data_IF_642887273515
#
_entry.id   IF_642887273515
#
_cell.length_a   1.000
_cell.length_b   1.000
_cell.length_c   1.000
_cell.angle_alpha   90.00
_cell.angle_beta   90.00
_cell.angle_gamma   90.00
#
_symmetry.space_group_name_H-M   'P 1'
#
loop_
_entity.id
_entity.type
_entity.pdbx_description
1 polymer ?
2 non-polymer ?
3 non-polymer ?
4 water ?
#
# COMPACT_ATOMS: atom_id res chain seq x y z
N UNK A 1 18.56 1.38 1.17
CA UNK A 1 18.71 0.30 0.14
C UNK A 1 17.36 0.23 -0.58
N UNK A 2 16.67 1.29 -0.40
CA UNK A 2 15.28 1.43 -0.94
C UNK A 2 15.14 2.12 -2.31
N UNK A 3 16.22 2.50 -2.94
CA UNK A 3 16.31 3.56 -3.89
C UNK A 3 15.52 3.37 -5.16
N UNK A 4 15.36 2.23 -5.76
CA UNK A 4 14.63 2.22 -7.04
C UNK A 4 13.11 2.37 -6.76
N UNK A 5 12.63 2.23 -5.51
CA UNK A 5 11.22 2.49 -5.17
C UNK A 5 10.87 3.96 -5.11
N UNK A 6 11.85 4.82 -4.98
CA UNK A 6 11.58 6.23 -4.68
C UNK A 6 11.00 6.90 -5.91
N UNK A 7 10.06 7.77 -5.69
CA UNK A 7 9.49 8.58 -6.75
C UNK A 7 7.97 8.63 -6.68
N UNK A 8 7.40 9.10 -7.77
CA UNK A 8 5.96 9.28 -7.91
C UNK A 8 5.45 8.24 -8.89
N UNK A 9 4.39 7.55 -8.50
CA UNK A 9 3.88 6.37 -9.21
C UNK A 9 2.36 6.51 -9.35
N UNK A 10 1.84 6.05 -10.50
CA UNK A 10 0.42 6.14 -10.79
C UNK A 10 -0.16 4.75 -11.00
N UNK A 11 -1.37 4.50 -10.48
CA UNK A 11 -1.99 3.19 -10.67
C UNK A 11 -2.41 3.01 -12.14
N UNK A 12 -2.02 1.85 -12.71
CA UNK A 12 -2.33 1.54 -14.11
C UNK A 12 -2.99 0.17 -14.25
N UNK A 13 -3.15 -0.62 -13.21
CA UNK A 13 -3.86 -1.90 -13.31
C UNK A 13 -4.24 -2.31 -11.89
N UNK A 14 -5.38 -2.98 -11.76
CA UNK A 14 -5.77 -3.48 -10.44
C UNK A 14 -6.56 -4.79 -10.62
N UNK A 15 -6.15 -5.80 -9.84
CA UNK A 15 -6.78 -7.11 -9.85
C UNK A 15 -7.16 -7.48 -8.41
N UNK A 16 -8.45 -7.79 -8.22
CA UNK A 16 -8.96 -8.34 -6.95
C UNK A 16 -8.95 -7.32 -5.80
N UNK A 17 -8.94 -6.03 -6.09
CA UNK A 17 -8.99 -5.06 -4.99
C UNK A 17 -10.32 -5.13 -4.26
N UNK A 18 -11.43 -5.40 -4.97
CA UNK A 18 -12.70 -5.53 -4.27
C UNK A 18 -12.63 -6.68 -3.27
N UNK A 19 -12.07 -7.82 -3.69
CA UNK A 19 -11.97 -8.92 -2.74
C UNK A 19 -11.20 -8.48 -1.49
N UNK A 20 -10.06 -7.82 -1.70
CA UNK A 20 -9.22 -7.40 -0.56
C UNK A 20 -10.00 -6.45 0.36
N UNK A 21 -10.63 -5.44 -0.22
CA UNK A 21 -11.42 -4.51 0.59
C UNK A 21 -12.56 -5.21 1.34
N UNK A 22 -13.23 -6.11 0.64
CA UNK A 22 -14.34 -6.78 1.31
C UNK A 22 -13.82 -7.61 2.47
N UNK A 23 -12.67 -8.27 2.30
CA UNK A 23 -12.08 -9.07 3.38
C UNK A 23 -11.82 -8.23 4.62
N UNK A 24 -11.38 -6.98 4.41
CA UNK A 24 -11.15 -6.01 5.47
C UNK A 24 -12.43 -5.41 6.04
N UNK A 25 -13.60 -5.73 5.50
CA UNK A 25 -14.85 -5.19 6.02
C UNK A 25 -15.21 -3.82 5.49
N UNK A 26 -14.59 -3.40 4.38
CA UNK A 26 -14.92 -2.12 3.77
C UNK A 26 -16.33 -2.21 3.17
N UNK A 27 -17.16 -1.21 3.41
CA UNK A 27 -18.54 -1.20 2.93
C UNK A 27 -18.64 -1.03 1.43
N UNK A 28 -19.82 -1.44 0.91
CA UNK A 28 -19.97 -1.53 -0.53
C UNK A 28 -19.78 -0.17 -1.21
N UNK A 29 -20.23 0.92 -0.60
CA UNK A 29 -20.17 2.22 -1.29
C UNK A 29 -18.71 2.66 -1.42
N UNK A 30 -17.93 2.45 -0.36
CA UNK A 30 -16.49 2.76 -0.41
C UNK A 30 -15.81 1.88 -1.45
N UNK A 31 -16.11 0.58 -1.44
CA UNK A 31 -15.49 -0.31 -2.46
C UNK A 31 -15.82 0.16 -3.87
N UNK A 32 -17.04 0.55 -4.03
CA UNK A 32 -17.50 1.01 -5.32
C UNK A 32 -16.63 2.21 -5.80
N UNK A 33 -16.52 3.32 -5.03
CA UNK A 33 -15.69 4.47 -5.42
C UNK A 33 -14.25 4.05 -5.60
N UNK A 34 -13.73 3.26 -4.64
CA UNK A 34 -12.34 2.82 -4.70
C UNK A 34 -12.03 2.04 -5.99
N UNK A 35 -13.00 1.30 -6.50
CA UNK A 35 -12.77 0.50 -7.71
C UNK A 35 -12.57 1.36 -8.95
N UNK A 36 -12.94 2.64 -8.88
CA UNK A 36 -12.81 3.60 -9.97
C UNK A 36 -11.76 4.67 -9.69
N UNK A 37 -11.04 4.53 -8.60
CA UNK A 37 -10.03 5.53 -8.20
C UNK A 37 -8.64 5.04 -8.62
N UNK A 38 -7.82 5.98 -9.13
CA UNK A 38 -6.46 5.66 -9.52
C UNK A 38 -5.52 6.52 -8.68
N UNK A 39 -5.01 5.98 -7.57
CA UNK A 39 -4.13 6.82 -6.73
C UNK A 39 -2.78 7.08 -7.38
N UNK A 40 -2.16 8.11 -6.81
CA UNK A 40 -0.76 8.43 -7.00
C UNK A 40 -0.05 8.14 -5.67
N UNK A 41 1.01 7.33 -5.74
CA UNK A 41 1.80 7.02 -4.57
C UNK A 41 3.17 7.68 -4.72
N UNK A 42 3.57 8.41 -3.68
CA UNK A 42 4.85 9.13 -3.67
C UNK A 42 5.68 8.53 -2.53
N UNK A 43 6.87 8.06 -2.87
CA UNK A 43 7.77 7.43 -1.89
C UNK A 43 9.04 8.28 -1.88
N UNK A 44 9.37 8.83 -0.73
CA UNK A 44 10.56 9.66 -0.58
C UNK A 44 11.34 9.19 0.64
N UNK A 45 12.64 9.47 0.63
CA UNK A 45 13.48 9.17 1.79
C UNK A 45 14.23 10.42 2.19
N UNK A 46 14.50 10.47 3.49
CA UNK A 46 15.38 11.49 4.09
C UNK A 46 16.17 10.77 5.16
N UNK A 47 17.43 10.45 4.81
CA UNK A 47 18.16 9.58 5.70
C UNK A 47 17.48 8.26 5.83
N UNK A 48 17.33 7.81 7.07
CA UNK A 48 16.69 6.54 7.36
C UNK A 48 15.16 6.57 7.34
N UNK A 49 14.57 7.74 7.13
CA UNK A 49 13.12 7.87 7.23
C UNK A 49 12.48 7.89 5.84
N UNK A 50 11.54 6.97 5.63
CA UNK A 50 10.73 6.97 4.41
C UNK A 50 9.41 7.67 4.70
N UNK A 51 8.90 8.36 3.70
CA UNK A 51 7.56 8.90 3.74
C UNK A 51 6.82 8.41 2.50
N UNK A 52 5.66 7.81 2.72
CA UNK A 52 4.84 7.21 1.65
C UNK A 52 3.49 7.90 1.67
N UNK A 53 3.24 8.68 0.62
CA UNK A 53 1.99 9.39 0.44
C UNK A 53 1.13 8.63 -0.58
N UNK A 54 -0.16 8.52 -0.31
CA UNK A 54 -1.10 7.96 -1.29
C UNK A 54 -2.18 9.01 -1.49
N UNK A 55 -2.27 9.52 -2.71
CA UNK A 55 -3.18 10.62 -3.03
C UNK A 55 -4.22 10.16 -4.03
N UNK A 56 -5.44 10.65 -3.85
CA UNK A 56 -6.46 10.37 -4.84
C UNK A 56 -7.59 11.37 -4.70
N UNK A 57 -8.55 11.24 -5.62
CA UNK A 57 -9.78 12.01 -5.55
C UNK A 57 -10.73 11.53 -4.48
N UNK A 58 -10.45 10.43 -3.80
CA UNK A 58 -11.34 9.87 -2.80
C UNK A 58 -10.76 9.98 -1.40
N UNK A 59 -9.71 9.21 -1.12
CA UNK A 59 -8.99 9.19 0.17
C UNK A 59 -7.52 9.65 -0.09
N UNK A 60 -6.91 10.35 0.89
CA UNK A 60 -5.48 10.54 0.96
C UNK A 60 -4.92 9.93 2.26
N UNK A 61 -3.70 9.39 2.21
CA UNK A 61 -2.97 8.97 3.42
C UNK A 61 -1.50 9.41 3.30
N UNK A 62 -0.86 9.44 4.46
CA UNK A 62 0.59 9.65 4.50
C UNK A 62 1.12 8.94 5.75
N UNK A 63 2.22 8.20 5.57
CA UNK A 63 2.94 7.58 6.68
C UNK A 63 4.41 7.92 6.56
N UNK A 64 5.07 8.04 7.72
CA UNK A 64 6.52 8.08 7.80
C UNK A 64 7.01 7.00 8.73
N UNK A 65 8.12 6.39 8.37
CA UNK A 65 8.63 5.27 9.15
C UNK A 65 10.12 5.09 8.89
N UNK A 66 10.77 4.46 9.86
CA UNK A 66 12.11 3.91 9.65
C UNK A 66 11.98 2.42 9.34
N UNK A 67 12.74 1.83 8.36
CA UNK A 67 12.66 0.40 8.12
C UNK A 67 13.00 -0.32 9.40
N UNK A 68 12.24 -1.36 9.67
CA UNK A 68 12.53 -2.22 10.78
C UNK A 68 12.14 -1.71 12.11
N UNK A 69 11.40 -0.59 12.17
CA UNK A 69 10.97 -0.02 13.44
C UNK A 69 9.44 0.10 13.41
N UNK A 70 8.77 -0.49 14.36
CA UNK A 70 7.31 -0.45 14.39
C UNK A 70 6.80 0.99 14.53
N UNK A 71 5.65 1.24 13.91
CA UNK A 71 4.99 2.54 13.98
C UNK A 71 3.48 2.31 14.06
N UNK A 72 2.79 3.26 14.71
CA UNK A 72 1.35 3.29 14.66
C UNK A 72 0.87 3.84 13.32
N UNK A 73 -0.24 3.30 12.81
CA UNK A 73 -0.80 3.74 11.55
C UNK A 73 -2.31 3.69 11.64
N UNK A 74 -2.94 4.65 10.98
CA UNK A 74 -4.40 4.65 10.81
C UNK A 74 -4.64 4.60 9.29
N UNK A 75 -5.18 3.49 8.83
CA UNK A 75 -5.23 3.22 7.40
C UNK A 75 -6.33 4.01 6.70
N UNK A 76 -6.34 3.91 5.36
CA UNK A 76 -7.32 4.65 4.56
C UNK A 76 -8.76 4.30 4.93
N UNK A 77 -8.96 3.03 5.34
CA UNK A 77 -10.24 2.51 5.79
C UNK A 77 -10.38 2.56 7.31
N UNK A 78 -9.57 3.38 7.99
CA UNK A 78 -9.75 3.74 9.39
C UNK A 78 -9.43 2.61 10.36
N UNK A 79 -8.62 1.63 9.97
CA UNK A 79 -8.10 0.67 10.94
C UNK A 79 -6.90 1.29 11.67
N UNK A 80 -6.87 1.09 12.99
CA UNK A 80 -5.71 1.52 13.80
C UNK A 80 -4.84 0.29 14.03
N UNK A 81 -3.65 0.29 13.41
CA UNK A 81 -2.82 -0.88 13.31
C UNK A 81 -1.41 -0.59 13.82
N UNK A 82 -0.70 -1.67 14.10
CA UNK A 82 0.73 -1.65 14.41
C UNK A 82 1.45 -2.11 13.16
N UNK A 83 2.36 -1.30 12.65
CA UNK A 83 2.97 -1.54 11.34
C UNK A 83 4.48 -1.63 11.43
N UNK A 84 5.04 -2.38 10.48
CA UNK A 84 6.49 -2.40 10.31
C UNK A 84 6.76 -2.63 8.83
N UNK A 85 7.77 -1.95 8.31
CA UNK A 85 8.15 -2.06 6.90
C UNK A 85 9.62 -2.49 6.88
N UNK A 86 9.97 -3.42 6.01
CA UNK A 86 11.31 -3.92 5.85
C UNK A 86 11.56 -4.17 4.38
N UNK A 87 12.81 -4.47 4.11
CA UNK A 87 13.23 -4.99 2.81
C UNK A 87 13.47 -6.50 2.96
N UNK A 88 12.92 -7.27 2.05
CA UNK A 88 12.98 -8.74 2.13
C UNK A 88 13.04 -9.23 0.70
N UNK A 89 14.18 -9.80 0.29
CA UNK A 89 14.30 -10.24 -1.09
C UNK A 89 14.21 -9.13 -2.09
N UNK A 90 14.60 -7.94 -1.68
CA UNK A 90 14.50 -6.76 -2.55
C UNK A 90 13.10 -6.16 -2.58
N UNK A 91 12.15 -6.72 -1.90
CA UNK A 91 10.76 -6.24 -1.85
C UNK A 91 10.57 -5.41 -0.59
N UNK A 92 9.75 -4.39 -0.72
CA UNK A 92 9.42 -3.58 0.45
C UNK A 92 8.18 -4.23 1.07
N UNK A 93 8.27 -4.82 2.26
CA UNK A 93 7.21 -5.59 2.90
C UNK A 93 6.66 -4.79 4.07
N UNK A 94 5.41 -4.43 3.98
CA UNK A 94 4.69 -3.66 5.03
C UNK A 94 3.68 -4.63 5.67
N UNK A 95 3.89 -4.90 6.97
CA UNK A 95 3.00 -5.76 7.74
C UNK A 95 2.21 -4.89 8.71
N UNK A 96 0.88 -5.06 8.69
CA UNK A 96 -0.03 -4.40 9.62
C UNK A 96 -0.69 -5.45 10.51
N UNK A 97 -0.83 -5.07 11.80
CA UNK A 97 -1.41 -5.92 12.80
C UNK A 97 -2.46 -5.17 13.58
N UNK A 98 -3.55 -5.87 13.83
CA UNK A 98 -4.57 -5.25 14.70
C UNK A 98 -5.54 -6.34 15.11
N UNK A 99 -5.92 -6.36 16.37
CA UNK A 99 -7.00 -7.31 16.78
C UNK A 99 -6.61 -8.75 16.46
N UNK A 100 -5.33 -9.09 16.42
CA UNK A 100 -4.91 -10.42 16.04
C UNK A 100 -4.92 -10.69 14.52
N UNK A 101 -5.47 -9.80 13.72
CA UNK A 101 -5.47 -9.85 12.28
C UNK A 101 -4.16 -9.34 11.74
N UNK A 102 -3.86 -9.73 10.51
CA UNK A 102 -2.69 -9.25 9.81
C UNK A 102 -3.05 -9.00 8.35
N UNK A 103 -2.35 -8.03 7.76
CA UNK A 103 -2.36 -7.89 6.31
C UNK A 103 -0.96 -7.45 5.88
N UNK A 104 -0.56 -7.87 4.68
CA UNK A 104 0.70 -7.44 4.12
C UNK A 104 0.45 -6.66 2.83
N UNK A 105 1.29 -5.63 2.66
CA UNK A 105 1.36 -4.80 1.47
C UNK A 105 2.79 -4.94 0.97
N UNK A 106 2.99 -5.67 -0.11
CA UNK A 106 4.33 -6.02 -0.58
C UNK A 106 4.56 -5.30 -1.91
N UNK A 107 5.65 -4.55 -2.02
CA UNK A 107 5.98 -3.84 -3.23
C UNK A 107 7.27 -4.42 -3.83
N UNK A 108 7.23 -4.63 -5.14
CA UNK A 108 8.42 -5.17 -5.84
C UNK A 108 8.46 -4.46 -7.19
N UNK A 109 9.66 -4.32 -7.71
CA UNK A 109 9.87 -3.77 -9.02
C UNK A 109 10.04 -4.90 -10.00
N UNK A 110 9.22 -4.91 -11.03
CA UNK A 110 9.24 -5.91 -12.12
C UNK A 110 9.22 -5.13 -13.45
N UNK A 111 10.31 -5.23 -14.21
CA UNK A 111 10.40 -4.51 -15.50
C UNK A 111 10.05 -3.03 -15.34
N UNK A 112 10.56 -2.41 -14.28
CA UNK A 112 10.38 -0.97 -14.11
C UNK A 112 9.03 -0.58 -13.52
N UNK A 113 8.11 -1.52 -13.35
CA UNK A 113 6.81 -1.23 -12.78
C UNK A 113 6.84 -1.63 -11.30
N UNK A 114 6.07 -0.91 -10.52
CA UNK A 114 5.98 -1.29 -9.12
C UNK A 114 4.71 -2.12 -8.97
N UNK A 115 4.88 -3.30 -8.45
CA UNK A 115 3.80 -4.24 -8.25
C UNK A 115 3.54 -4.30 -6.74
N UNK A 116 2.31 -3.92 -6.37
CA UNK A 116 1.82 -3.93 -4.99
C UNK A 116 0.90 -5.14 -4.82
N UNK A 117 1.28 -6.05 -3.94
CA UNK A 117 0.46 -7.21 -3.64
C UNK A 117 -0.09 -7.05 -2.23
N UNK A 118 -1.41 -7.10 -2.11
CA UNK A 118 -2.15 -6.88 -0.85
C UNK A 118 -2.80 -8.20 -0.47
N UNK A 119 -2.47 -8.73 0.72
CA UNK A 119 -3.02 -10.02 1.15
C UNK A 119 -3.69 -9.84 2.50
N UNK A 120 -4.92 -10.30 2.62
CA UNK A 120 -5.64 -10.36 3.90
C UNK A 120 -6.57 -11.56 3.83
N UNK A 121 -6.57 -12.39 4.86
CA UNK A 121 -7.38 -13.59 4.77
C UNK A 121 -6.91 -14.43 3.59
N UNK A 122 -7.82 -14.83 2.74
CA UNK A 122 -7.46 -15.53 1.51
C UNK A 122 -7.32 -14.59 0.31
N UNK A 123 -7.71 -13.33 0.48
CA UNK A 123 -7.75 -12.39 -0.64
C UNK A 123 -6.33 -11.93 -0.98
N UNK A 124 -6.05 -11.95 -2.29
CA UNK A 124 -4.77 -11.51 -2.83
C UNK A 124 -5.06 -10.57 -3.99
N UNK A 125 -4.67 -9.31 -3.82
CA UNK A 125 -4.88 -8.25 -4.80
C UNK A 125 -3.52 -7.84 -5.36
N UNK A 126 -3.47 -7.62 -6.68
CA UNK A 126 -2.26 -7.14 -7.32
C UNK A 126 -2.57 -5.84 -8.02
N UNK A 127 -1.83 -4.78 -7.66
CA UNK A 127 -1.98 -3.47 -8.24
C UNK A 127 -0.67 -3.04 -8.85
N UNK A 128 -0.74 -2.52 -10.05
CA UNK A 128 0.46 -2.14 -10.78
C UNK A 128 0.54 -0.63 -10.89
N UNK A 129 1.68 -0.08 -10.53
CA UNK A 129 1.97 1.33 -10.58
C UNK A 129 3.10 1.57 -11.59
N UNK A 130 2.98 2.68 -12.31
CA UNK A 130 3.98 3.12 -13.31
C UNK A 130 4.59 4.42 -12.77
N UNK A 131 5.88 4.60 -13.04
CA UNK A 131 6.59 5.77 -12.54
C UNK A 131 6.30 6.99 -13.36
N UNK A 132 6.06 8.09 -12.74
CA UNK A 132 6.04 9.42 -13.34
C UNK A 132 7.42 10.10 -13.32
N UNK A 133 7.73 10.83 -14.37
CA UNK A 133 9.00 11.54 -14.53
C UNK A 133 9.10 12.73 -13.59
#
# INVERSE_FOLDING_TARGET
>A
MVDAFLGTWKLVDSKNFDDYMKSLGVGFATRQVASMTKPTTIIEKNGDILTLKTHSTFKNTEISFKLGVEFDETTADDRKVKSIVTLDGGKLVHLQKWDGQETTLVRELIDGKLILTLTHGTAVCTRTYEKEA
#
